data_IF_262695797606
#
_entry.id   IF_262695797606
#
_cell.length_a   1.000
_cell.length_b   1.000
_cell.length_c   1.000
_cell.angle_alpha   90.00
_cell.angle_beta   90.00
_cell.angle_gamma   90.00
#
_symmetry.space_group_name_H-M   'P 1'
#
loop_
_entity.id
_entity.type
_entity.pdbx_description
1 polymer ?
#
# COMPACT_ATOMS: atom_id res chain seq x y z
N UNK A 1 -17.07 4.73 17.14
CA UNK A 1 -16.40 4.31 18.65
C UNK A 1 -15.57 3.24 18.94
N UNK A 2 -14.82 2.62 18.19
CA UNK A 2 -13.49 2.06 18.29
C UNK A 2 -11.99 1.74 18.34
N UNK A 3 -12.02 3.53 17.80
CA UNK A 3 -10.70 3.66 17.73
C UNK A 3 -9.35 3.95 18.93
N UNK A 4 -10.24 3.77 20.24
CA UNK A 4 -9.33 4.31 20.93
C UNK A 4 -8.75 3.20 21.88
N UNK A 5 -9.08 1.56 21.80
CA UNK A 5 -8.48 0.46 22.51
C UNK A 5 -7.27 0.15 22.06
N UNK A 6 -6.29 0.89 20.46
CA UNK A 6 -5.29 0.48 20.41
C UNK A 6 -4.17 1.26 20.99
N UNK A 7 -4.51 2.57 21.15
CA UNK A 7 -3.81 3.35 21.59
C UNK A 7 -3.71 3.39 23.44
N UNK A 8 -4.66 3.08 23.75
CA UNK A 8 -3.91 2.47 25.50
C UNK A 8 -3.49 1.20 25.85
N UNK A 9 -2.77 0.75 24.71
CA UNK A 9 -1.65 -0.40 24.73
C UNK A 9 -0.37 -0.22 24.35
N UNK A 10 -0.41 1.33 23.78
CA UNK A 10 0.66 2.16 23.32
C UNK A 10 1.32 3.20 24.12
N UNK A 11 1.21 3.31 25.36
CA UNK A 11 1.04 4.04 26.41
C UNK A 11 2.62 3.91 26.78
N UNK A 12 3.73 3.54 25.83
CA UNK A 12 5.15 3.06 26.62
C UNK A 12 5.21 4.64 26.62
N UNK A 13 6.42 5.21 27.15
CA UNK A 13 6.68 6.50 27.97
C UNK A 13 7.55 6.97 26.78
N UNK A 14 7.69 6.19 25.56
CA UNK A 14 8.18 6.64 24.04
C UNK A 14 7.34 7.79 23.39
N UNK A 15 5.90 7.78 23.72
CA UNK A 15 4.96 8.19 22.34
C UNK A 15 4.03 8.88 23.42
N UNK A 16 4.02 9.20 24.52
CA UNK A 16 3.39 10.31 25.44
C UNK A 16 2.91 11.57 24.92
N UNK A 17 3.86 12.65 24.05
CA UNK A 17 3.67 13.31 23.27
C UNK A 17 3.49 13.31 22.04
N UNK A 18 2.70 12.10 21.63
CA UNK A 18 2.29 11.90 20.29
C UNK A 18 0.80 12.78 20.49
N UNK A 19 -0.07 13.23 19.62
CA UNK A 19 -1.26 13.58 19.49
C UNK A 19 -1.67 12.80 18.00
N UNK A 20 -2.34 12.04 18.82
CA UNK A 20 -2.88 10.52 17.82
C UNK A 20 -3.53 11.15 16.80
N UNK A 21 -5.10 12.32 17.55
CA UNK A 21 -5.71 12.53 16.38
C UNK A 21 -5.66 13.64 15.77
N UNK A 22 -4.02 14.30 16.39
CA UNK A 22 -3.71 14.80 15.04
C UNK A 22 -2.95 14.35 13.66
N UNK A 23 -2.00 13.22 14.08
CA UNK A 23 -1.49 12.32 13.50
C UNK A 23 -2.59 11.35 12.34
N UNK A 24 -3.26 11.27 13.25
CA UNK A 24 -4.28 10.17 12.22
C UNK A 24 -4.98 11.04 11.00
N UNK A 25 -5.59 12.14 11.36
CA UNK A 25 -6.36 13.69 10.56
C UNK A 25 -4.82 13.73 9.78
N UNK A 26 -3.63 13.56 9.99
CA UNK A 26 -2.70 13.57 8.55
C UNK A 26 -2.09 15.39 9.04
N UNK A 27 -2.32 16.11 10.44
CA UNK A 27 -1.85 17.16 10.97
C UNK A 27 -0.63 17.44 11.05
N UNK A 28 -0.21 16.82 11.72
CA UNK A 28 1.45 16.35 11.93
C UNK A 28 2.23 15.99 10.78
N UNK A 29 3.08 17.39 10.90
CA UNK A 29 3.61 17.46 10.17
C UNK A 29 4.76 15.84 9.87
N UNK A 30 5.12 15.38 8.97
CA UNK A 30 6.76 14.41 8.53
C UNK A 30 7.51 14.74 8.95
N UNK A 31 8.71 14.36 9.70
CA UNK A 31 10.20 14.40 10.09
C UNK A 31 10.70 14.56 9.20
N UNK A 32 10.61 13.51 7.55
CA UNK A 32 10.78 13.26 6.26
C UNK A 32 10.10 13.55 5.17
N UNK A 33 10.48 14.26 4.21
CA UNK A 33 9.64 14.58 2.87
C UNK A 33 10.45 13.93 1.88
N UNK A 34 10.28 13.17 1.29
CA UNK A 34 10.67 12.37 0.06
C UNK A 34 10.92 13.01 -0.72
N UNK A 35 11.73 13.37 -2.07
CA UNK A 35 12.03 14.12 -2.94
C UNK A 35 11.22 13.44 -4.08
N UNK A 36 10.73 14.56 -5.05
CA UNK A 36 9.89 13.80 -5.79
C UNK A 36 9.72 14.99 -7.26
N UNK A 37 10.33 14.78 -8.63
CA UNK A 37 10.74 15.17 -9.62
C UNK A 37 9.96 15.62 -10.68
N UNK A 38 8.70 14.72 -10.83
CA UNK A 38 7.46 14.34 -11.36
C UNK A 38 6.70 13.47 -10.92
N UNK A 39 5.46 13.64 -11.13
CA UNK A 39 4.07 12.75 -10.84
C UNK A 39 4.54 11.13 -11.16
N UNK A 40 5.15 11.20 -12.33
CA UNK A 40 5.92 9.48 -12.87
C UNK A 40 7.46 9.41 -12.18
N UNK A 41 7.77 10.13 -11.17
CA UNK A 41 8.98 9.94 -10.56
C UNK A 41 8.85 8.45 -9.96
N UNK A 42 9.85 7.32 -9.88
CA UNK A 42 10.25 6.37 -9.78
C UNK A 42 11.59 6.52 -9.06
N UNK A 43 12.56 7.38 -8.21
CA UNK A 43 13.85 7.38 -7.81
C UNK A 43 13.79 6.82 -6.55
N UNK A 44 12.34 6.85 -5.95
CA UNK A 44 12.26 6.56 -4.36
C UNK A 44 12.04 4.68 -4.50
N UNK A 45 12.20 4.39 -5.82
CA UNK A 45 12.11 2.40 -5.97
C UNK A 45 13.29 1.94 -6.11
N UNK A 46 13.89 0.89 -6.06
CA UNK A 46 15.00 0.22 -6.76
C UNK A 46 15.28 0.11 -8.23
N UNK A 47 15.88 0.76 -8.67
CA UNK A 47 16.18 0.80 -10.04
C UNK A 47 16.71 -0.18 -11.10
N UNK A 48 16.63 -1.60 -10.13
CA UNK A 48 16.68 -3.00 -11.09
C UNK A 48 15.71 -3.38 -11.42
N UNK A 49 14.50 -2.55 -10.59
CA UNK A 49 12.82 -3.15 -11.16
C UNK A 49 12.22 -2.08 -11.88
N UNK A 50 12.59 -0.52 -11.64
CA UNK A 50 12.15 0.16 -12.70
C UNK A 50 12.46 0.51 -14.04
N UNK A 51 13.68 -0.25 -14.24
CA UNK A 51 14.55 0.00 -15.13
C UNK A 51 13.93 -1.11 -16.27
N UNK A 52 12.96 -2.05 -15.83
CA UNK A 52 12.96 -3.44 -15.93
C UNK A 52 11.38 -2.90 -17.34
N UNK A 53 11.24 -3.87 -18.92
CA UNK A 53 10.06 -3.29 -19.41
C UNK A 53 8.56 -3.43 -18.39
N UNK A 54 7.47 -2.85 -18.73
CA UNK A 54 6.64 -2.65 -17.83
C UNK A 54 5.54 -3.73 -18.82
N UNK A 55 6.38 -5.09 -18.94
CA UNK A 55 4.81 -5.84 -19.24
C UNK A 55 4.57 -6.98 -18.75
N UNK A 56 3.32 -7.41 -18.82
CA UNK A 56 3.08 -8.61 -18.19
C UNK A 56 3.38 -9.68 -18.75
N UNK A 57 4.48 -10.46 -18.33
CA UNK A 57 5.37 -11.60 -18.85
C UNK A 57 3.49 -13.10 -18.69
N UNK A 58 4.63 -13.95 -20.24
CA UNK A 58 3.02 -14.77 -19.84
C UNK A 58 4.53 -15.84 -19.03
N UNK A 59 3.09 -16.89 -18.35
CA UNK A 59 3.59 -17.88 -17.50
C UNK A 59 4.55 -18.82 -18.02
N UNK A 60 5.40 -19.55 -17.40
CA UNK A 60 6.53 -20.54 -17.43
C UNK A 60 6.08 -21.94 -18.16
N UNK A 61 4.44 -22.37 -17.47
CA UNK A 61 4.03 -23.35 -18.11
C UNK A 61 3.25 -22.85 -19.38
N UNK A 62 2.97 -23.22 -20.92
CA UNK A 62 2.01 -23.17 -21.62
C UNK A 62 1.11 -23.91 -21.98
N UNK A 63 -0.21 -22.83 -21.53
CA UNK A 63 -1.24 -23.83 -22.32
C UNK A 63 -2.24 -23.36 -21.43
N UNK A 64 -2.09 -22.68 -20.72
CA UNK A 64 -3.83 -21.59 -19.80
C UNK A 64 -3.91 -22.62 -19.43
N UNK A 65 -5.28 -21.63 -17.94
CA UNK A 65 -5.88 -22.38 -17.09
C UNK A 65 -7.20 -23.11 -17.92
N UNK A 66 -7.86 -24.32 -17.07
CA UNK A 66 -8.54 -25.29 -17.46
C UNK A 66 -9.93 -24.06 -16.89
N UNK A 67 -10.89 -24.06 -17.47
CA UNK A 67 -12.46 -23.35 -16.76
C UNK A 67 -12.73 -23.67 -15.47
N UNK A 68 -12.35 -24.57 -14.66
CA UNK A 68 -12.48 -25.38 -13.42
C UNK A 68 -11.43 -24.55 -12.65
N UNK A 69 -10.01 -24.91 -13.11
CA UNK A 69 -9.00 -23.50 -12.27
C UNK A 69 -9.58 -22.09 -12.68
N UNK A 70 -9.79 -21.75 -13.44
CA UNK A 70 -10.92 -20.25 -13.64
C UNK A 70 -11.77 -19.64 -12.34
N UNK A 71 -12.16 -20.21 -12.54
CA UNK A 71 -13.60 -20.49 -11.31
C UNK A 71 -12.94 -20.29 -9.76
N UNK A 72 -11.94 -20.68 -9.86
CA UNK A 72 -11.16 -20.69 -8.33
C UNK A 72 -11.12 -18.76 -8.39
N UNK A 73 -10.78 -17.90 -9.78
CA UNK A 73 -10.94 -16.08 -9.07
C UNK A 73 -12.32 -15.94 -9.22
N UNK A 74 -13.35 -16.18 -9.30
CA UNK A 74 -14.64 -15.94 -9.62
C UNK A 74 -14.65 -14.47 -9.11
N UNK A 75 -14.17 -14.81 -7.71
CA UNK A 75 -14.54 -13.20 -6.96
C UNK A 75 -13.52 -12.87 -6.77
N UNK A 76 -12.78 -12.67 -7.50
CA UNK A 76 -11.56 -12.12 -7.15
C UNK A 76 -11.52 -10.08 -7.65
N UNK A 77 -12.02 -10.02 -8.49
CA UNK A 77 -12.57 -8.19 -8.95
C UNK A 77 -13.29 -7.59 -7.17
N UNK A 78 -12.21 -6.85 -7.50
CA UNK A 78 -12.40 -5.57 -6.50
C UNK A 78 -12.42 -4.34 -6.90
N UNK A 79 -13.63 -2.94 -6.35
CA UNK A 79 -13.91 -2.01 -6.87
C UNK A 79 -14.54 -1.28 -5.24
N UNK A 80 -13.36 -0.82 -4.85
CA UNK A 80 -13.95 0.30 -3.69
C UNK A 80 -15.08 0.81 -4.23
N UNK A 81 -15.88 1.60 -3.74
CA UNK A 81 -16.95 2.37 -3.41
C UNK A 81 -16.69 3.47 -3.51
N UNK A 82 -16.47 4.08 -4.88
CA UNK A 82 -16.41 5.92 -4.36
C UNK A 82 -17.08 6.61 -3.50
N UNK A 83 -16.33 7.03 -2.52
CA UNK A 83 -17.54 8.11 -2.01
C UNK A 83 -17.12 9.48 -2.86
#
# INVERSE_FOLDING_TARGET
MQTTAWCHQLTFDDFQEVDWDALLSKQVSPPFLPSLKTSADVSNFDSDFTRLQPVLSPPATPGGLSAQQQEVFADFDFCALHG
#
